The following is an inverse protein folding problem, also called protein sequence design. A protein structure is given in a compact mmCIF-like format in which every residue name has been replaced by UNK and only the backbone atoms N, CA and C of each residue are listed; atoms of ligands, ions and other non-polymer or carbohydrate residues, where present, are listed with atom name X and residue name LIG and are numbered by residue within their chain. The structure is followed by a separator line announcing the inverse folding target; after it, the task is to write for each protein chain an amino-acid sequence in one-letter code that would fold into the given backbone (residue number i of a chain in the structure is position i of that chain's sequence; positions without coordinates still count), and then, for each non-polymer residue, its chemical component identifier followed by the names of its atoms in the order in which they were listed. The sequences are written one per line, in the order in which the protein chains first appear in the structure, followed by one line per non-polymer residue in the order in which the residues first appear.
data_IF_765238799714
#
_entry.id   IF_765238799714
#
_cell.length_a   1.000
_cell.length_b   1.000
_cell.length_c   1.000
_cell.angle_alpha   90.00
_cell.angle_beta   90.00
_cell.angle_gamma   90.00
#
_symmetry.space_group_name_H-M   'P 1'
#
loop_
_entity.id
_entity.type
_entity.pdbx_description
1 polymer ?
#
# COMPACT_ATOMS: atom_id res chain seq x y z
N UNK A 1 -9.81 -15.16 -12.40
CA UNK A 1 -9.31 -13.55 -13.28
C UNK A 1 -7.74 -13.76 -13.39
N UNK A 2 -7.33 -13.89 -14.37
CA UNK A 2 -5.81 -13.43 -14.42
C UNK A 2 -5.38 -12.96 -15.79
N UNK A 3 -3.88 -11.93 -15.66
CA UNK A 3 -3.68 -11.19 -16.83
C UNK A 3 -3.45 -12.05 -17.78
N UNK A 4 -3.21 -12.05 -18.84
CA UNK A 4 -2.69 -12.76 -20.14
C UNK A 4 -1.23 -12.60 -20.02
N UNK A 5 -0.75 -13.52 -20.16
CA UNK A 5 1.09 -13.24 -20.16
C UNK A 5 1.44 -11.87 -21.27
N UNK A 6 1.13 -11.87 -22.33
CA UNK A 6 1.39 -11.06 -23.07
C UNK A 6 1.60 -9.26 -22.91
N UNK A 7 0.37 -9.30 -21.67
CA UNK A 7 0.50 -7.52 -20.83
C UNK A 7 2.13 -6.96 -20.84
N UNK A 8 2.85 -8.59 -20.35
CA UNK A 8 4.22 -8.30 -19.87
C UNK A 8 4.85 -7.57 -21.29
N UNK A 9 4.25 -7.25 -22.62
CA UNK A 9 5.10 -7.07 -23.30
C UNK A 9 4.70 -5.37 -23.79
N UNK A 10 3.63 -4.40 -22.65
CA UNK A 10 3.65 -3.62 -22.94
C UNK A 10 4.55 -2.50 -21.98
N UNK A 11 5.78 -2.25 -22.46
CA UNK A 11 7.03 -1.48 -21.48
C UNK A 11 6.67 -0.27 -21.41
N UNK A 12 5.87 0.35 -21.84
CA UNK A 12 5.49 2.10 -22.09
C UNK A 12 4.01 2.45 -21.44
N UNK A 13 4.16 0.91 -20.42
CA UNK A 13 2.62 1.65 -19.77
C UNK A 13 2.89 1.98 -18.20
N UNK A 14 2.28 3.58 -18.60
CA UNK A 14 2.38 4.14 -17.25
C UNK A 14 1.46 4.24 -16.55
N UNK A 15 0.30 3.91 -16.84
CA UNK A 15 -1.12 3.76 -15.70
C UNK A 15 -1.38 2.52 -15.96
N UNK A 16 -1.98 1.42 -14.93
CA UNK A 16 -2.62 0.22 -15.35
C UNK A 16 -3.59 0.25 -14.03
N UNK A 17 -5.01 0.32 -14.01
CA UNK A 17 -5.65 -0.11 -13.46
C UNK A 17 -6.53 -1.31 -13.63
N UNK A 18 -6.60 -2.25 -12.88
CA UNK A 18 -7.38 -3.68 -13.02
C UNK A 18 -8.00 -3.88 -11.83
N UNK A 19 -8.47 -2.67 -11.02
CA UNK A 19 -9.44 -2.13 -9.51
C UNK A 19 -11.04 -2.82 -10.33
N UNK A 20 -11.88 -3.62 -9.25
CA UNK A 20 -13.15 -4.13 -9.30
C UNK A 20 -13.00 -4.89 -10.23
N UNK A 21 -12.26 -6.24 -10.44
CA UNK A 21 -11.99 -7.48 -10.65
C UNK A 21 -12.05 -8.10 -10.20
N UNK A 22 -11.91 -10.01 -10.09
CA UNK A 22 -12.09 -10.88 -9.23
C UNK A 22 -10.87 -11.56 -9.21
N UNK A 23 -9.68 -10.68 -9.10
CA UNK A 23 -8.59 -11.53 -8.94
C UNK A 23 -8.27 -11.99 -7.43
N UNK A 24 -7.68 -13.28 -7.06
CA UNK A 24 -7.98 -14.25 -6.04
C UNK A 24 -6.08 -13.82 -5.79
N UNK A 25 -5.15 -13.61 -6.02
CA UNK A 25 -3.76 -13.04 -6.25
C UNK A 25 -3.36 -11.55 -6.67
N UNK A 26 -2.52 -10.92 -5.86
CA UNK A 26 -1.46 -9.95 -7.30
C UNK A 26 -0.99 -10.90 -8.62
N UNK A 27 -1.22 -10.55 -9.83
CA UNK A 27 -0.82 -11.29 -10.78
C UNK A 27 0.85 -11.43 -11.00
N UNK A 28 1.19 -12.55 -10.40
CA UNK A 28 3.24 -12.56 -10.51
C UNK A 28 3.78 -11.00 -11.86
N UNK A 29 2.70 -11.20 -12.93
CA UNK A 29 3.87 -10.37 -14.40
C UNK A 29 3.48 -8.88 -13.52
N UNK A 30 2.66 -8.34 -12.53
CA UNK A 30 3.15 -7.07 -12.10
C UNK A 30 4.43 -7.09 -11.34
N UNK A 31 5.59 -6.97 -12.17
CA UNK A 31 6.99 -6.33 -11.48
C UNK A 31 7.54 -5.57 -12.08
N UNK A 32 8.35 -4.59 -11.82
CA UNK A 32 9.01 -3.20 -12.30
C UNK A 32 9.73 -3.58 -13.67
N UNK A 33 10.24 -4.99 -13.89
CA UNK A 33 11.10 -5.17 -14.42
C UNK A 33 9.80 -5.66 -16.27
N UNK A 34 8.87 -5.89 -15.72
CA UNK A 34 7.60 -5.94 -16.47
C UNK A 34 7.10 -4.60 -17.41
N UNK A 35 7.22 -3.83 -16.25
CA UNK A 35 6.62 -2.51 -16.66
C UNK A 35 7.28 -1.19 -16.16
N UNK A 36 8.56 -1.19 -16.88
CA UNK A 36 9.27 -0.36 -15.91
C UNK A 36 9.32 1.52 -16.01
N UNK A 37 8.40 1.70 -16.77
CA UNK A 37 7.60 2.88 -16.82
C UNK A 37 6.13 3.14 -16.37
N UNK A 38 6.27 2.34 -15.44
CA UNK A 38 4.54 2.62 -14.70
C UNK A 38 4.63 3.02 -13.39
N UNK A 39 3.94 4.25 -13.62
CA UNK A 39 3.68 5.14 -12.43
C UNK A 39 2.40 5.12 -11.70
N UNK A 40 1.44 4.67 -12.13
CA UNK A 40 0.44 4.46 -11.23
C UNK A 40 -0.03 2.79 -11.29
N UNK A 41 -0.53 2.04 -10.31
CA UNK A 41 -0.86 0.58 -10.16
C UNK A 41 -1.93 0.87 -9.40
N UNK A 42 -2.98 0.48 -9.79
CA UNK A 42 -4.13 0.56 -9.12
C UNK A 42 -4.97 -0.90 -9.11
N UNK A 43 -5.18 -1.64 -8.11
CA UNK A 43 -5.83 -2.91 -7.57
C UNK A 43 -6.76 -2.76 -6.78
N UNK A 44 -7.68 -1.95 -6.26
CA UNK A 44 -8.59 -1.54 -5.92
C UNK A 44 -9.62 -2.72 -5.47
N UNK A 45 -10.66 -2.83 -4.97
CA UNK A 45 -12.05 -3.32 -5.08
C UNK A 45 -11.73 -4.72 -5.70
N UNK A 46 -10.80 -5.41 -5.41
CA UNK A 46 -11.18 -6.98 -6.47
C UNK A 46 -11.89 -7.85 -5.45
N UNK A 47 -12.51 -7.78 -4.16
CA UNK A 47 -12.99 -8.47 -2.79
C UNK A 47 -14.82 -8.11 -3.46
N UNK A 48 -15.25 -7.22 -4.69
CA UNK A 48 -16.33 -7.02 -4.68
C UNK A 48 -17.78 -7.97 -5.55
N UNK A 49 -17.49 -9.36 -6.10
CA UNK A 49 -18.04 -10.13 -6.52
C UNK A 49 -18.34 -11.23 -5.61
N UNK A 50 -19.90 -10.86 -4.98
CA UNK A 50 -20.46 -12.32 -4.96
C UNK A 50 -20.68 -12.67 -5.94
N UNK A 51 -20.60 -14.21 -6.40
CA UNK A 51 -21.50 -15.24 -7.31
C UNK A 51 -22.76 -15.28 -6.78
N UNK A 52 -23.62 -15.03 -7.19
CA UNK A 52 -25.39 -16.12 -6.71
C UNK A 52 -25.30 -17.02 -7.35
N UNK A 53 -25.19 -18.76 -6.73
CA UNK A 53 -25.56 -19.73 -7.68
C UNK A 53 -27.34 -19.62 -7.57
N UNK A 54 -27.49 -19.10 -8.45
CA UNK A 54 -29.27 -19.52 -7.73
C UNK A 54 -29.72 -20.70 -7.63
N UNK A 55 -28.70 -21.90 -8.34
CA UNK A 55 -29.55 -23.42 -8.20
C UNK A 55 -29.32 -23.86 -6.01
N UNK A 56 -28.67 -23.35 -5.66
CA UNK A 56 -28.08 -23.77 -4.53
C UNK A 56 -28.00 -22.61 -3.38
N UNK A 57 -28.52 -21.52 -3.56
CA UNK A 57 -29.13 -20.27 -2.78
C UNK A 57 -27.44 -20.21 -1.75
N UNK A 58 -26.69 -20.18 -2.97
CA UNK A 58 -25.17 -19.89 -2.20
C UNK A 58 -24.43 -18.55 -2.52
N UNK A 59 -24.01 -17.67 -1.77
CA UNK A 59 -23.24 -16.33 -1.56
C UNK A 59 -21.88 -16.69 -1.52
N UNK A 60 -21.34 -16.80 -2.14
CA UNK A 60 -19.35 -16.78 -2.68
C UNK A 60 -19.04 -15.60 -3.07
N UNK A 61 -18.22 -15.03 -1.62
CA UNK A 61 -17.38 -13.70 -1.78
C UNK A 61 -16.37 -14.28 -2.96
N UNK A 62 -16.01 -14.04 -4.48
CA UNK A 62 -14.92 -14.48 -4.96
C UNK A 62 -14.03 -13.15 -5.16
N UNK A 63 -12.71 -13.21 -5.11
CA UNK A 63 -11.49 -12.69 -5.48
C UNK A 63 -10.80 -11.58 -4.20
N UNK A 64 -10.34 -10.48 -4.24
CA UNK A 64 -9.83 -9.53 -3.10
C UNK A 64 -8.63 -10.22 -2.41
N UNK A 65 -8.18 -10.89 -3.36
CA UNK A 65 -6.44 -11.58 -3.17
C UNK A 65 -6.34 -12.54 -2.20
N UNK A 66 -7.67 -13.38 -1.72
CA UNK A 66 -8.41 -14.16 -0.76
C UNK A 66 -7.09 -15.35 -0.81
N UNK A 67 -6.20 -15.86 -1.72
CA UNK A 67 -5.16 -16.60 -2.09
C UNK A 67 -3.84 -16.28 -1.54
N UNK A 68 -3.92 -14.97 -1.27
CA UNK A 68 -2.33 -14.15 -0.53
C UNK A 68 -2.38 -15.09 1.03
N UNK A 69 -1.75 -15.53 1.15
CA UNK A 69 -1.55 -16.00 2.44
C UNK A 69 -0.83 -14.68 3.63
N UNK A 70 -0.25 -13.60 3.32
CA UNK A 70 0.34 -12.96 3.62
C UNK A 70 0.12 -11.70 2.89
N UNK A 71 0.69 -10.36 3.90
CA UNK A 71 0.99 -9.33 2.86
C UNK A 71 1.88 -9.86 1.26
N UNK A 72 1.62 -9.58 0.61
CA UNK A 72 2.85 -9.50 -0.70
C UNK A 72 3.65 -8.69 -0.44
N UNK A 73 5.16 -9.17 0.04
CA UNK A 73 6.09 -7.75 -0.02
C UNK A 73 6.56 -7.87 -1.57
N UNK A 74 6.35 -8.89 -2.77
CA UNK A 74 6.33 -8.25 -4.13
C UNK A 74 6.16 -7.11 -4.26
N UNK A 75 5.07 -7.02 -4.23
CA UNK A 75 4.34 -5.39 -4.23
C UNK A 75 5.45 -4.18 -4.38
N UNK A 76 6.01 -3.82 -2.78
CA UNK A 76 6.28 -2.89 -2.77
C UNK A 76 8.36 -2.66 -3.10
N UNK A 77 8.47 -3.40 -4.49
CA UNK A 77 9.59 -3.66 -4.75
C UNK A 77 9.34 -1.85 -6.39
N UNK A 78 8.63 -1.57 -6.15
CA UNK A 78 8.93 -1.04 -7.05
C UNK A 78 9.44 0.46 -6.84
N UNK A 79 10.18 1.08 -7.59
CA UNK A 79 10.69 2.37 -7.43
C UNK A 79 10.63 3.98 -7.78
N UNK A 80 9.48 3.52 -8.71
CA UNK A 80 8.62 4.64 -9.61
C UNK A 80 7.17 4.47 -9.45
N UNK A 81 6.71 3.87 -8.79
CA UNK A 81 5.20 4.57 -8.52
C UNK A 81 5.17 5.59 -7.79
N UNK A 82 4.29 6.87 -8.61
CA UNK A 82 3.56 7.57 -7.76
C UNK A 82 2.41 7.35 -6.95
N UNK A 83 1.72 6.31 -7.04
CA UNK A 83 0.16 5.52 -6.88
C UNK A 83 0.53 3.77 -7.02
N UNK A 84 -0.02 3.98 -5.77
CA UNK A 84 -0.12 2.11 -5.54
C UNK A 84 -1.84 2.34 -4.75
N UNK A 85 -2.50 1.61 -5.07
CA UNK A 85 -4.00 1.28 -4.89
C UNK A 85 -3.78 -0.18 -4.67
N UNK A 86 -4.17 -0.68 -3.08
CA UNK A 86 -4.75 -1.89 -2.43
C UNK A 86 -6.09 -1.68 -1.82
N UNK A 87 -6.80 -1.03 -1.42
CA UNK A 87 -7.87 -0.91 -1.02
C UNK A 87 -8.84 -2.11 -1.47
N UNK A 88 -9.33 -2.11 -0.17
CA UNK A 88 -10.73 -3.44 -0.42
C UNK A 88 -10.31 -4.74 -0.99
N UNK A 89 -9.57 -5.34 -0.41
CA UNK A 89 -9.35 -6.94 -1.00
C UNK A 89 -8.58 -7.50 -0.51
N UNK A 90 -9.17 -7.88 1.28
CA UNK A 90 -9.22 -8.51 1.84
C UNK A 90 -7.51 -9.44 2.06
N UNK A 91 -6.65 -8.47 1.75
CA UNK A 91 -5.41 -8.56 2.35
C UNK A 91 -5.12 -8.91 3.69
N UNK A 92 -4.06 -9.86 4.44
CA UNK A 92 -4.15 -10.05 5.35
C UNK A 92 -2.56 -9.98 6.40
N UNK A 93 -2.08 -10.10 7.54
CA UNK A 93 -1.23 -10.45 7.68
C UNK A 93 -0.39 -9.09 8.06
N UNK A 94 0.81 -8.95 8.32
CA UNK A 94 1.47 -7.85 8.77
C UNK A 94 2.12 -7.16 7.67
N UNK A 95 2.49 -5.76 7.68
CA UNK A 95 3.53 -4.97 6.64
C UNK A 95 4.56 -5.18 7.36
N UNK A 96 5.61 -5.91 6.18
CA UNK A 96 7.14 -6.04 6.56
C UNK A 96 8.06 -5.38 6.84
N UNK A 97 8.35 -5.26 8.34
CA UNK A 97 9.90 -4.31 8.75
C UNK A 97 10.61 -4.34 8.50
N UNK A 98 11.22 -5.57 7.64
CA UNK A 98 12.59 -5.18 6.77
C UNK A 98 12.33 -6.29 5.69
N UNK A 99 12.63 -5.19 4.66
CA UNK A 99 12.99 -5.72 3.46
C UNK A 99 14.41 -5.70 2.24
N UNK A 100 14.69 -5.76 1.94
CA UNK A 100 15.33 -6.50 0.56
C UNK A 100 15.57 -5.05 -0.31
N UNK A 101 15.42 -4.68 0.86
CA UNK A 101 15.77 -2.89 -0.15
C UNK A 101 16.72 -1.91 0.23
N UNK A 102 17.16 -1.62 -0.64
CA UNK A 102 18.50 -0.04 -0.99
C UNK A 102 18.15 0.30 0.44
N UNK A 103 18.85 1.21 0.98
CA UNK A 103 18.85 1.91 2.27
C UNK A 103 18.90 3.33 2.28
N UNK A 104 18.45 4.29 3.37
CA UNK A 104 18.46 5.12 3.02
C UNK A 104 20.43 5.77 3.86
N UNK A 105 21.38 6.41 3.16
CA UNK A 105 21.97 6.35 3.56
C UNK A 105 22.72 7.98 4.29
N UNK A 106 23.46 8.00 5.34
CA UNK A 106 23.39 8.89 5.91
C UNK A 106 23.89 10.30 5.16
N UNK A 107 24.55 10.27 3.59
CA UNK A 107 25.18 11.12 2.44
C UNK A 107 23.49 11.89 1.98
N UNK A 108 22.61 10.77 1.85
CA UNK A 108 21.49 11.37 1.35
C UNK A 108 20.06 11.87 1.90
N UNK A 109 20.61 11.69 3.15
CA UNK A 109 19.58 12.46 4.24
C UNK A 109 20.22 13.41 4.39
N UNK A 110 21.50 13.56 4.86
CA UNK A 110 22.05 14.92 5.62
C UNK A 110 21.98 15.78 3.96
N UNK A 111 21.77 15.31 2.94
CA UNK A 111 22.35 16.72 1.33
C UNK A 111 20.50 16.73 1.36
N UNK A 112 19.76 16.63 2.43
CA UNK A 112 18.57 17.03 2.19
C UNK A 112 17.95 17.53 3.74
N UNK A 113 17.94 19.03 3.57
CA UNK A 113 17.34 19.23 5.14
C UNK A 113 15.72 19.13 5.57
N UNK A 114 15.30 18.76 4.59
CA UNK A 114 13.70 17.99 5.00
C UNK A 114 13.55 16.53 5.61
N UNK A 115 14.89 15.63 4.85
CA UNK A 115 14.71 14.52 5.56
C UNK A 115 14.95 13.83 6.86
N UNK A 116 14.05 13.47 7.93
CA UNK A 116 14.53 13.22 9.26
C UNK A 116 15.70 11.85 9.57
N UNK A 117 16.77 12.45 10.50
CA UNK A 117 17.82 11.33 10.62
C UNK A 117 17.66 9.84 10.94
N UNK A 118 16.03 9.58 11.70
CA UNK A 118 15.84 8.06 11.41
C UNK A 118 15.71 7.54 10.28
N UNK A 119 15.55 7.99 8.99
CA UNK A 119 15.77 7.44 7.87
C UNK A 119 16.73 6.88 7.50
N UNK A 120 17.71 7.08 7.83
CA UNK A 120 19.03 6.15 7.89
C UNK A 120 19.32 4.93 8.30
N UNK A 121 19.52 3.67 7.50
CA UNK A 121 19.42 2.36 7.32
C UNK A 121 17.79 2.23 7.37
N UNK A 122 16.98 2.39 7.28
CA UNK A 122 15.76 2.10 6.96
C UNK A 122 15.59 1.49 5.12
N UNK A 123 14.78 1.07 5.27
CA UNK A 123 14.86 0.46 3.86
C UNK A 123 14.21 1.34 3.24
N UNK A 124 14.62 1.83 1.89
CA UNK A 124 14.20 3.03 0.69
C UNK A 124 12.80 2.26 0.42
N UNK A 125 11.29 1.76 0.76
CA UNK A 125 10.28 0.93 -0.05
C UNK A 125 9.46 2.51 -0.19
N UNK A 126 9.00 2.21 -1.72
CA UNK A 126 8.01 2.74 -2.64
C UNK A 126 8.40 4.42 -2.97
N UNK A 127 9.53 4.48 -2.89
CA UNK A 127 10.69 6.29 -2.89
C UNK A 127 9.96 6.74 -3.11
N UNK A 128 9.42 6.68 -4.25
CA UNK A 128 8.76 8.29 -5.14
C UNK A 128 7.29 8.15 -5.11
N UNK A 129 6.33 6.86 -4.31
CA UNK A 129 5.07 6.89 -3.77
C UNK A 129 4.74 7.96 -3.16
N UNK A 130 3.48 8.57 -3.39
CA UNK A 130 2.90 9.84 -3.07
C UNK A 130 1.59 9.34 -2.49
N UNK A 131 0.52 8.51 -3.28
CA UNK A 131 -0.41 7.69 -2.25
C UNK A 131 -0.36 6.60 -2.10
N UNK A 132 -0.26 5.88 -1.38
CA UNK A 132 -0.33 4.62 -0.70
C UNK A 132 -2.12 4.40 -0.26
N UNK A 133 -2.65 3.02 -0.87
CA UNK A 133 -4.24 3.07 -0.51
C UNK A 133 -4.00 1.55 -0.11
N UNK A 134 -4.35 1.02 1.46
CA UNK A 134 -4.07 0.01 1.58
C UNK A 134 -5.65 -0.53 2.64
N UNK A 135 -6.14 0.43 2.90
CA UNK A 135 -7.33 0.38 3.21
C UNK A 135 -8.61 -0.37 3.37
N UNK A 136 -8.65 -0.54 4.50
CA UNK A 136 -10.51 -1.80 4.24
C UNK A 136 -9.97 -3.39 3.72
N UNK A 137 -8.57 -3.63 3.91
CA UNK A 137 -8.12 -4.67 4.35
C UNK A 137 -8.03 -5.73 5.64
N UNK A 138 -7.85 -6.63 5.62
CA UNK A 138 -7.42 -7.44 6.97
C UNK A 138 -6.25 -7.45 7.58
N UNK A 139 -5.38 -5.97 7.47
CA UNK A 139 -3.84 -6.53 8.05
C UNK A 139 -4.09 -6.12 9.67
N UNK A 140 -2.70 -6.37 10.51
CA UNK A 140 -2.37 -6.31 11.41
C UNK A 140 -1.22 -5.79 11.65
N UNK A 141 -0.98 -6.36 13.23
CA UNK A 141 0.77 -6.09 13.77
C UNK A 141 1.06 -3.83 13.27
N UNK A 142 2.03 -3.61 13.12
CA UNK A 142 2.86 -2.51 14.03
C UNK A 142 2.70 -1.88 11.93
N UNK A 143 2.91 -0.57 12.16
CA UNK A 143 3.47 -0.01 11.30
C UNK A 143 4.16 0.12 11.16
N UNK A 144 4.86 -0.26 9.79
CA UNK A 144 6.45 0.08 9.87
C UNK A 144 7.58 1.32 9.91
N UNK A 145 8.61 1.13 10.42
CA UNK A 145 8.94 2.96 10.29
C UNK A 145 9.11 3.25 9.07
N UNK A 146 9.56 2.90 8.41
CA UNK A 146 10.01 2.75 6.71
C UNK A 146 8.34 3.81 6.12
N UNK A 147 7.47 3.41 6.34
CA UNK A 147 5.85 3.48 6.28
C UNK A 147 5.92 4.86 6.84
N UNK A 148 5.90 4.78 8.44
CA UNK A 148 6.07 6.12 9.16
C UNK A 148 6.50 7.27 9.04
N UNK A 149 7.62 7.10 8.90
CA UNK A 149 8.97 7.72 8.17
C UNK A 149 8.79 8.20 6.99
N UNK A 150 8.15 7.74 5.92
CA UNK A 150 8.21 8.07 4.54
C UNK A 150 8.17 9.70 4.14
N UNK A 151 9.23 9.31 3.45
CA UNK A 151 9.41 11.40 2.77
C UNK A 151 8.55 11.96 2.33
N UNK A 152 7.79 11.17 1.11
CA UNK A 152 6.35 11.35 0.43
C UNK A 152 5.10 11.27 0.97
N UNK A 153 4.73 9.94 1.75
CA UNK A 153 3.79 9.40 1.76
C UNK A 153 3.77 10.00 3.12
N UNK A 154 1.81 11.09 3.21
CA UNK A 154 1.27 11.19 4.47
C UNK A 154 0.02 9.96 4.07
N UNK A 155 -0.16 9.46 5.40
CA UNK A 155 -0.63 8.28 5.84
C UNK A 155 -2.24 8.80 6.24
N UNK A 156 -2.34 9.76 6.26
CA UNK A 156 -3.41 10.68 6.97
C UNK A 156 -4.66 10.85 5.29
N UNK A 157 -5.67 10.78 5.46
CA UNK A 157 -6.44 10.84 4.54
C UNK A 157 -6.74 12.62 4.68
N UNK A 158 -6.84 13.27 3.51
CA UNK A 158 -6.73 12.42 2.10
C UNK A 158 -5.79 12.49 1.39
N UNK A 159 -4.45 12.36 1.91
CA UNK A 159 -3.32 12.23 0.90
C UNK A 159 -3.28 10.57 1.13
N UNK A 160 -3.30 10.10 2.17
CA UNK A 160 -3.39 8.85 1.10
C UNK A 160 -4.45 7.51 2.61
N UNK A 161 -4.65 6.16 2.11
CA UNK A 161 -5.49 5.67 2.69
C UNK A 161 -4.84 4.23 3.18
N UNK A 162 -4.49 4.50 4.45
CA UNK A 162 -3.37 3.47 5.13
C UNK A 162 -4.28 2.34 6.50
N UNK A 163 -4.90 3.83 7.22
CA UNK A 163 -5.74 3.52 8.28
C UNK A 163 -7.06 2.52 8.26
N UNK A 164 -7.87 2.21 9.15
CA UNK A 164 -9.56 1.72 8.68
C UNK A 164 -9.09 0.19 8.45
N UNK A 165 -8.70 -0.69 9.03
CA UNK A 165 -8.72 -2.14 8.35
C UNK A 165 -10.15 -2.64 8.72
N UNK A 166 -10.32 -3.61 7.77
CA UNK A 166 -11.91 -4.39 8.58
C UNK A 166 -12.45 -5.49 8.73
N UNK A 167 -13.19 -5.63 9.77
CA UNK A 167 -13.50 -6.75 10.04
C UNK A 167 -12.44 -8.29 10.93
N UNK A 168 -12.14 -9.31 10.02
CA UNK A 168 -11.09 -10.25 11.02
C UNK A 168 -10.35 -10.81 9.94
N UNK A 169 -9.52 -11.29 10.93
CA UNK A 169 -8.44 -12.32 10.04
C UNK A 169 -8.96 -13.31 9.87
N UNK A 170 -8.74 -14.30 8.85
CA UNK A 170 -9.09 -16.01 9.16
C UNK A 170 -9.17 -16.81 10.04
N UNK A 171 -8.09 -17.00 11.15
CA UNK A 171 -8.31 -17.40 11.86
C UNK A 171 -8.67 -16.13 13.19
N UNK A 172 -9.82 -15.38 12.90
CA UNK A 172 -10.81 -14.94 14.02
C UNK A 172 -10.29 -13.63 14.70
N UNK A 173 -9.17 -13.29 14.42
CA UNK A 173 -8.25 -11.57 15.36
C UNK A 173 -9.26 -10.76 14.62
N UNK A 174 -8.90 -9.54 15.72
CA UNK A 174 -9.28 -8.15 15.19
C UNK A 174 -7.92 -7.86 14.35
N UNK A 175 -8.77 -6.86 13.30
CA UNK A 175 -7.83 -6.09 12.12
C UNK A 175 -7.36 -4.78 12.66
N UNK A 176 -6.76 -3.89 11.93
CA UNK A 176 -5.86 -2.72 12.31
C UNK A 176 -4.10 -3.04 13.14
N UNK A 177 -3.96 -1.79 12.82
CA UNK A 177 -2.55 -1.25 13.61
C UNK A 177 -2.25 -1.10 15.43
N UNK A 178 -1.33 -1.67 15.77
CA UNK A 178 -1.79 -1.57 17.10
C UNK A 178 -0.90 -0.49 17.28
N UNK A 179 0.14 -0.04 16.95
CA UNK A 179 0.77 1.77 16.65
C UNK A 179 0.14 2.59 15.99
N UNK A 180 -1.22 2.32 15.47
CA UNK A 180 -1.53 3.68 14.90
C UNK A 180 -1.49 4.66 15.74
N UNK A 181 -1.69 6.02 14.94
CA UNK A 181 -1.25 7.34 15.28
C UNK A 181 -2.86 7.59 16.14
N UNK A 182 -2.87 8.21 17.53
CA UNK A 182 -4.36 8.12 18.36
C UNK A 182 -4.99 9.43 17.61
N UNK A 183 -3.93 10.50 17.31
CA UNK A 183 -4.51 11.42 16.36
C UNK A 183 -3.86 12.00 15.36
N UNK A 184 -4.78 13.43 14.54
CA UNK A 184 -3.81 13.75 13.41
C UNK A 184 -2.59 14.92 14.13
N UNK A 185 -2.72 15.52 15.22
CA UNK A 185 -1.83 16.60 15.79
C UNK A 185 -0.77 15.50 16.13
N UNK A 186 -1.00 14.26 16.64
CA UNK A 186 -0.52 13.43 17.46
C UNK A 186 0.49 12.97 16.03
N UNK A 187 -0.20 12.50 15.04
CA UNK A 187 0.95 11.90 13.52
C UNK A 187 1.91 13.03 13.03
N UNK A 188 1.21 14.58 12.67
CA UNK A 188 2.00 15.16 12.50
C UNK A 188 3.17 15.77 13.09
N UNK A 189 3.05 15.71 14.72
CA UNK A 189 3.84 16.10 15.51
C UNK A 189 5.45 15.20 15.52
N UNK A 190 5.00 13.90 15.43
CA UNK A 190 5.58 12.57 15.59
C UNK A 190 6.63 12.28 14.19
N UNK A 191 5.65 12.60 13.06
CA UNK A 191 5.81 12.04 11.75
C UNK A 191 5.84 13.16 10.65
N UNK A 192 6.59 14.33 10.67
CA UNK A 192 6.64 15.32 10.14
C UNK A 192 6.45 14.63 8.64
N UNK A 193 5.35 15.93 8.11
CA UNK A 193 5.18 15.14 6.44
C UNK A 193 5.74 16.87 5.88
N UNK A 194 6.03 16.73 4.80
CA UNK A 194 6.77 18.00 3.35
C UNK A 194 5.32 18.38 3.32
N UNK A 195 4.34 17.57 3.09
CA UNK A 195 3.18 17.95 2.36
C UNK A 195 2.20 19.27 3.17
N UNK A 196 2.45 18.37 4.54
CA UNK A 196 1.58 19.20 5.73
C UNK A 196 2.33 20.23 6.70
N UNK A 197 2.30 21.32 6.57
CA UNK A 197 2.97 21.90 7.48
C UNK A 197 1.95 22.64 8.34
N UNK A 198 1.85 22.05 10.08
CA UNK A 198 0.76 22.95 10.68
C UNK A 198 1.15 24.37 11.08
N UNK A 199 2.05 24.81 10.56
CA UNK A 199 2.03 26.27 10.58
C UNK A 199 2.14 26.92 9.52
N UNK A 200 1.81 26.28 8.72
CA UNK A 200 1.26 26.63 7.36
C UNK A 200 -0.51 27.12 6.85
N UNK A 201 -1.18 26.39 8.09
CA UNK A 201 -2.26 27.08 8.07
C UNK A 201 -2.83 28.24 7.87
N UNK A 202 -2.58 29.25 6.05
CA UNK A 202 -3.16 29.85 6.00
C UNK A 202 -4.62 29.78 6.38
N UNK A 203 -5.23 30.45 6.58
CA UNK A 203 -6.53 30.59 6.40
C UNK A 203 -7.34 30.23 5.60
N UNK A 204 -8.32 29.54 4.82
CA UNK A 204 -8.98 29.52 3.63
C UNK A 204 -10.31 30.06 4.50
#
# INVERSE_FOLDING_TARGET
TELHPDFKNLKNLEYLDISSNCFQTIPDILTPENFPNLHALELNANQRHTIYDLSNDIRENVGGFIDEPKFPERILKWNNLDTLGLSVNYLQGELPKMLDHEKWTAEEVHACDTLPEILIGLPKVLPETEFFAINFNRLTGELPEWLLYHPKLDLWYPYSLVFQQEGKTRDGQNTGFSNEPASLDYYYQHYPKKKYNPNNRTEE
#
